data_IF_369853326877
#
_entry.id   IF_369853326877
#
_cell.length_a   1.000
_cell.length_b   1.000
_cell.length_c   1.000
_cell.angle_alpha   90.00
_cell.angle_beta   90.00
_cell.angle_gamma   90.00
#
_symmetry.space_group_name_H-M   'P 1'
#
loop_
_entity.id
_entity.type
_entity.pdbx_description
1 polymer ?
#
# COMPACT_ATOMS: atom_id res chain seq x y z
N UNK A 1 -42.66 -80.80 -24.30
CA UNK A 1 -42.51 -79.88 -25.33
C UNK A 1 -43.37 -78.56 -24.60
N UNK A 2 -42.53 -77.78 -23.95
CA UNK A 2 -42.69 -75.88 -23.68
C UNK A 2 -41.50 -75.89 -23.37
N UNK A 3 -41.23 -74.89 -23.89
CA UNK A 3 -39.78 -73.87 -24.10
C UNK A 3 -40.11 -72.41 -23.21
N UNK A 4 -39.73 -72.72 -22.51
CA UNK A 4 -39.70 -71.34 -21.44
C UNK A 4 -38.54 -70.58 -21.79
N UNK A 5 -38.57 -68.96 -22.44
CA UNK A 5 -38.00 -68.16 -22.73
C UNK A 5 -37.65 -67.26 -21.40
N UNK A 6 -36.29 -67.32 -21.03
CA UNK A 6 -36.22 -66.49 -20.06
C UNK A 6 -35.30 -65.55 -20.24
N UNK A 7 -35.83 -64.26 -20.53
CA UNK A 7 -35.29 -62.80 -20.82
C UNK A 7 -34.22 -61.93 -19.52
N UNK A 8 -33.16 -62.37 -19.88
CA UNK A 8 -32.55 -61.46 -18.38
C UNK A 8 -32.46 -59.98 -18.74
N UNK A 9 -33.13 -59.38 -18.25
CA UNK A 9 -33.23 -58.04 -18.52
C UNK A 9 -32.13 -57.24 -17.29
N UNK A 10 -30.81 -56.85 -18.37
CA UNK A 10 -29.73 -56.42 -17.56
C UNK A 10 -29.75 -54.57 -17.24
N UNK A 11 -30.14 -54.91 -15.87
CA UNK A 11 -30.40 -53.25 -15.57
C UNK A 11 -28.90 -52.85 -15.31
N UNK A 12 -28.62 -52.40 -16.57
CA UNK A 12 -27.13 -51.24 -16.11
C UNK A 12 -27.68 -50.10 -15.25
N UNK A 13 -27.68 -50.53 -14.15
CA UNK A 13 -27.42 -49.50 -12.54
C UNK A 13 -26.10 -49.02 -12.96
N UNK A 14 -26.39 -47.90 -14.69
CA UNK A 14 -25.29 -47.00 -14.44
C UNK A 14 -25.02 -45.63 -13.11
N UNK A 15 -24.68 -46.16 -12.12
CA UNK A 15 -24.51 -44.96 -10.73
C UNK A 15 -23.10 -44.62 -11.36
N UNK A 16 -23.70 -43.45 -12.42
CA UNK A 16 -22.77 -42.00 -11.98
C UNK A 16 -22.30 -41.48 -10.33
N UNK A 17 -21.26 -41.86 -10.08
CA UNK A 17 -21.03 -41.40 -8.82
C UNK A 17 -20.56 -39.82 -9.06
N UNK A 18 -21.75 -39.47 -8.67
CA UNK A 18 -21.57 -37.55 -8.19
C UNK A 18 -20.14 -37.23 -7.36
N UNK A 19 -19.17 -36.86 -8.36
CA UNK A 19 -17.67 -36.57 -7.80
C UNK A 19 -18.23 -35.37 -7.27
N UNK A 20 -18.80 -35.63 -5.78
CA UNK A 20 -19.02 -34.59 -5.13
C UNK A 20 -17.80 -33.39 -4.99
N UNK A 21 -17.82 -32.61 -5.96
CA UNK A 21 -16.99 -31.56 -6.07
C UNK A 21 -16.41 -30.94 -4.52
N UNK A 22 -15.56 -31.43 -4.21
CA UNK A 22 -14.16 -30.54 -2.73
C UNK A 22 -14.95 -29.18 -2.95
N UNK A 23 -15.37 -28.62 -2.15
CA UNK A 23 -15.39 -27.09 -1.73
C UNK A 23 -14.43 -26.89 -1.65
N UNK A 24 -13.71 -25.81 -2.44
CA UNK A 24 -12.15 -25.45 -2.35
C UNK A 24 -12.34 -24.13 -1.52
N UNK A 25 -13.58 -23.38 -1.48
CA UNK A 25 -13.68 -21.97 -0.40
C UNK A 25 -12.65 -22.17 0.62
N UNK A 26 -12.67 -23.00 2.03
CA UNK A 26 -12.59 -23.12 3.29
C UNK A 26 -10.85 -23.34 3.58
N UNK A 27 -10.32 -24.13 2.20
CA UNK A 27 -8.89 -24.07 1.65
C UNK A 27 -8.27 -23.02 1.62
N UNK A 28 -8.98 -22.08 0.69
CA UNK A 28 -8.57 -20.84 0.14
C UNK A 28 -8.14 -19.92 1.42
N UNK A 29 -9.26 -19.77 1.88
CA UNK A 29 -9.45 -18.50 3.19
C UNK A 29 -8.54 -19.21 4.36
N UNK A 30 -8.11 -20.28 4.53
CA UNK A 30 -7.10 -20.74 5.50
C UNK A 30 -5.86 -20.40 4.68
N UNK A 31 -6.12 -20.54 3.64
CA UNK A 31 -4.69 -20.12 2.71
C UNK A 31 -4.12 -18.72 2.90
N UNK A 32 -5.00 -18.33 2.48
CA UNK A 32 -4.92 -16.43 2.45
C UNK A 32 -4.79 -15.64 4.01
N UNK A 33 -6.02 -16.27 4.85
CA UNK A 33 -5.43 -15.82 6.41
C UNK A 33 -3.90 -15.80 6.72
N UNK A 34 -3.05 -17.37 6.39
CA UNK A 34 -2.03 -17.88 6.67
C UNK A 34 -1.00 -16.45 6.44
N UNK A 35 -1.18 -15.93 5.23
CA UNK A 35 0.11 -15.17 4.52
C UNK A 35 -0.59 -13.49 5.57
N UNK A 36 -0.87 -13.14 6.46
CA UNK A 36 -1.40 -11.95 7.06
C UNK A 36 -1.25 -10.80 6.22
N UNK A 37 -0.47 -11.05 5.93
CA UNK A 37 0.05 -9.26 5.01
C UNK A 37 1.10 -9.73 3.58
N UNK A 38 0.33 -9.56 2.60
CA UNK A 38 0.46 -9.82 1.44
C UNK A 38 1.22 -8.17 1.10
N UNK A 39 3.05 -8.78 0.78
CA UNK A 39 3.39 -7.22 0.57
C UNK A 39 3.54 -6.98 -0.96
N UNK A 40 3.19 -6.22 -1.54
CA UNK A 40 2.90 -6.16 -3.13
C UNK A 40 3.84 -5.37 -4.24
N UNK A 41 4.16 -4.01 -2.97
CA UNK A 41 4.84 -2.97 -4.03
C UNK A 41 5.81 -2.43 -2.93
N UNK A 42 7.11 -1.91 -3.32
CA UNK A 42 8.02 -1.34 -2.38
C UNK A 42 8.56 -0.33 -3.36
N UNK A 43 8.44 1.26 -2.59
CA UNK A 43 8.82 2.41 -3.33
C UNK A 43 10.47 2.72 -2.30
N UNK A 44 11.44 3.21 -3.14
CA UNK A 44 12.15 4.17 -2.84
C UNK A 44 12.20 5.73 -2.97
N UNK A 45 11.49 6.05 -2.02
CA UNK A 45 11.66 8.12 -2.49
C UNK A 45 12.72 8.51 -1.39
N UNK A 46 13.36 9.39 -2.85
CA UNK A 46 14.00 10.64 -2.25
C UNK A 46 13.20 11.71 -2.22
N UNK A 47 13.74 12.73 -1.08
CA UNK A 47 12.89 14.02 -0.82
C UNK A 47 13.86 15.09 -0.30
N UNK A 48 14.10 15.68 -0.78
CA UNK A 48 15.19 16.95 -0.60
C UNK A 48 14.69 18.25 -0.03
N UNK A 49 14.72 18.13 1.33
CA UNK A 49 13.81 19.47 2.66
C UNK A 49 14.56 20.55 2.40
N UNK A 50 13.76 21.36 1.65
CA UNK A 50 14.91 23.18 1.80
C UNK A 50 14.72 24.06 2.88
N UNK A 51 14.84 24.90 3.95
CA UNK A 51 14.54 25.53 5.01
C UNK A 51 15.68 26.71 4.92
N UNK A 52 14.74 27.88 4.43
CA UNK A 52 15.42 29.60 4.44
C UNK A 52 15.06 30.69 5.73
N UNK A 53 15.90 30.59 6.21
CA UNK A 53 15.76 31.01 7.22
C UNK A 53 16.13 32.78 7.89
N UNK A 54 15.77 33.66 6.88
CA UNK A 54 16.10 35.22 7.24
C UNK A 54 15.75 36.36 7.85
N UNK A 55 16.60 36.74 8.22
CA UNK A 55 16.49 38.05 9.32
C UNK A 55 15.70 39.25 8.70
N UNK A 56 14.39 39.30 9.14
CA UNK A 56 13.88 40.59 8.72
C UNK A 56 13.96 42.12 9.76
N UNK A 57 14.36 42.82 9.36
CA UNK A 57 14.06 44.27 10.39
C UNK A 57 12.63 44.69 9.81
N UNK A 58 11.77 44.47 11.13
CA UNK A 58 10.17 45.40 10.84
C UNK A 58 10.48 46.01 11.89
N UNK A 59 9.73 47.84 11.38
CA UNK A 59 9.52 48.74 11.84
C UNK A 59 8.89 49.87 11.33
N UNK A 60 8.43 50.72 12.39
CA UNK A 60 7.99 51.67 12.13
C UNK A 60 8.35 53.24 12.11
N UNK A 61 8.62 53.97 11.43
CA UNK A 61 9.46 55.19 11.64
C UNK A 61 8.35 56.31 10.66
N UNK A 62 8.00 57.18 11.09
CA UNK A 62 7.43 58.63 10.79
C UNK A 62 5.83 57.73 10.25
N UNK A 63 5.40 56.97 10.75
CA UNK A 63 4.42 56.41 10.38
C UNK A 63 4.32 55.46 9.22
N UNK A 64 5.27 55.17 8.54
CA UNK A 64 5.50 54.52 7.23
C UNK A 64 6.16 53.10 7.88
N UNK A 65 5.59 51.84 7.33
CA UNK A 65 6.29 50.58 8.07
C UNK A 65 7.24 50.12 7.17
N UNK A 66 8.05 49.89 7.53
CA UNK A 66 9.39 49.25 6.62
C UNK A 66 9.62 48.09 6.98
N UNK A 67 9.73 46.82 6.07
CA UNK A 67 10.10 45.47 6.47
C UNK A 67 11.54 44.91 5.40
N UNK A 68 13.13 45.04 5.90
CA UNK A 68 13.82 45.30 5.41
C UNK A 68 14.51 43.51 5.43
N UNK A 69 15.06 43.33 4.84
CA UNK A 69 15.86 41.84 4.73
C UNK A 69 17.25 41.91 5.34
N UNK A 70 17.70 41.20 6.26
CA UNK A 70 19.26 41.67 6.56
C UNK A 70 20.18 41.01 6.01
N UNK A 71 20.77 41.56 4.91
CA UNK A 71 21.78 40.63 4.14
C UNK A 71 22.88 39.61 4.49
N UNK A 72 23.38 39.79 6.08
CA UNK A 72 24.06 38.95 7.16
C UNK A 72 23.70 38.11 7.98
N UNK A 73 22.21 38.56 7.97
CA UNK A 73 21.63 36.83 8.94
C UNK A 73 21.09 35.77 8.17
N UNK A 74 20.93 35.71 6.83
CA UNK A 74 20.61 33.84 6.15
C UNK A 74 21.17 33.13 6.67
N UNK A 75 20.17 32.09 7.03
CA UNK A 75 21.02 30.55 7.12
C UNK A 75 20.06 29.73 6.31
N UNK A 76 20.27 28.79 5.72
CA UNK A 76 19.71 28.13 4.49
C UNK A 76 20.06 26.42 4.93
N UNK A 77 19.74 25.54 5.01
CA UNK A 77 20.07 24.06 4.62
C UNK A 77 18.99 22.95 4.09
N UNK A 78 19.73 22.40 3.04
CA UNK A 78 19.31 21.15 2.06
C UNK A 78 19.10 20.11 2.97
N UNK A 79 18.40 19.53 3.15
CA UNK A 79 18.55 17.42 3.94
C UNK A 79 17.81 17.22 2.81
N UNK A 80 18.64 15.97 2.67
CA UNK A 80 17.98 14.60 1.62
C UNK A 80 17.50 13.49 2.27
N UNK A 81 16.43 13.02 2.38
CA UNK A 81 15.86 12.16 2.98
C UNK A 81 15.14 11.13 2.16
N UNK A 82 15.81 9.50 2.58
CA UNK A 82 15.37 8.59 1.71
C UNK A 82 14.32 8.24 2.84
N UNK A 83 13.49 7.32 2.14
CA UNK A 83 12.70 6.35 2.61
C UNK A 83 11.94 5.28 2.00
N UNK A 84 11.79 4.15 2.64
CA UNK A 84 11.57 3.22 1.84
C UNK A 84 9.77 3.00 2.53
N UNK A 85 8.73 2.91 1.29
CA UNK A 85 7.56 3.05 1.03
C UNK A 85 7.21 0.81 1.32
N UNK A 86 6.20 0.14 1.48
CA UNK A 86 6.00 -1.01 1.21
C UNK A 86 4.08 -1.06 1.44
N UNK A 87 3.72 -1.08 -0.27
CA UNK A 87 2.17 -1.56 0.45
C UNK A 87 1.83 -2.79 0.12
N UNK A 88 0.95 -3.58 1.36
CA UNK A 88 0.56 -4.65 1.72
C UNK A 88 -1.00 -4.89 1.26
N UNK A 89 -1.39 -6.01 1.45
CA UNK A 89 -2.73 -6.28 1.67
C UNK A 89 -3.00 -6.59 2.86
N UNK A 90 -3.82 -6.59 3.41
CA UNK A 90 -3.92 -7.32 5.22
C UNK A 90 -5.04 -8.41 5.17
N UNK A 91 -5.08 -9.36 5.45
CA UNK A 91 -5.58 -10.56 5.30
C UNK A 91 -6.29 -10.73 6.49
N UNK A 92 -6.14 -10.07 7.67
CA UNK A 92 -6.76 -10.64 8.76
C UNK A 92 -8.16 -10.99 9.09
N UNK A 93 -9.01 -9.77 8.49
CA UNK A 93 -10.30 -10.04 8.19
C UNK A 93 -10.99 -10.55 7.12
N UNK A 94 -10.30 -11.45 6.42
CA UNK A 94 -10.29 -12.09 5.32
C UNK A 94 -11.38 -13.29 5.19
N UNK A 95 -12.56 -13.47 4.88
CA UNK A 95 -13.25 -14.75 5.32
C UNK A 95 -14.13 -14.86 4.25
N UNK A 96 -14.76 -15.85 4.18
CA UNK A 96 -16.26 -16.47 3.22
C UNK A 96 -16.56 -15.23 2.48
N UNK A 97 -16.87 -14.16 3.12
CA UNK A 97 -17.65 -12.92 2.81
C UNK A 97 -16.76 -11.94 1.27
N UNK A 98 -15.60 -12.40 1.64
CA UNK A 98 -14.60 -11.76 0.34
C UNK A 98 -14.77 -12.82 -1.07
N UNK A 99 -15.81 -13.71 -1.00
CA UNK A 99 -15.23 -14.64 -2.04
C UNK A 99 -16.91 -15.07 -2.09
N UNK A 100 -16.95 -14.40 -3.98
CA UNK A 100 -18.16 -14.95 -4.42
C UNK A 100 -18.13 -16.06 -5.54
N UNK A 101 -18.81 -16.53 -5.87
CA UNK A 101 -19.08 -18.25 -6.34
C UNK A 101 -20.21 -18.16 -7.12
N UNK A 102 -19.74 -18.01 -8.67
CA UNK A 102 -21.00 -18.26 -9.64
C UNK A 102 -20.70 -19.26 -10.42
N UNK A 103 -21.33 -20.18 -10.15
CA UNK A 103 -20.83 -21.97 -10.87
C UNK A 103 -19.33 -22.15 -10.99
N UNK A 104 -18.32 -22.09 -12.33
CA UNK A 104 -17.18 -21.70 -12.18
C UNK A 104 -16.43 -20.42 -12.15
N UNK A 105 -17.39 -19.58 -12.02
CA UNK A 105 -16.59 -17.97 -11.77
C UNK A 105 -16.46 -17.80 -10.48
N UNK A 106 -14.82 -17.51 -9.94
CA UNK A 106 -15.18 -16.86 -8.62
C UNK A 106 -14.26 -15.64 -8.70
N UNK A 107 -15.53 -14.83 -7.91
CA UNK A 107 -14.35 -13.43 -7.07
C UNK A 107 -13.85 -13.04 -6.34
N UNK A 108 -12.54 -12.48 -5.98
CA UNK A 108 -12.07 -12.10 -4.61
C UNK A 108 -12.40 -10.69 -4.42
N UNK A 109 -12.86 -10.73 -3.60
CA UNK A 109 -13.07 -9.01 -3.05
C UNK A 109 -11.84 -8.49 -1.97
N UNK A 110 -10.69 -7.85 -2.62
CA UNK A 110 -9.54 -7.75 -1.53
C UNK A 110 -10.04 -6.62 -0.93
N UNK A 111 -9.52 -6.34 0.72
CA UNK A 111 -9.15 -5.31 1.41
C UNK A 111 -8.53 -4.33 0.32
N UNK A 112 -8.50 -2.94 0.71
CA UNK A 112 -7.59 -2.03 0.27
C UNK A 112 -5.95 -2.12 0.17
N UNK A 113 -5.33 -1.90 -0.78
CA UNK A 113 -4.27 -2.19 -0.05
C UNK A 113 -3.18 -0.94 1.36
N UNK A 114 -2.46 -1.02 2.18
CA UNK A 114 -2.40 -0.12 3.30
C UNK A 114 -0.82 0.08 2.53
N UNK A 115 -0.32 1.13 3.30
CA UNK A 115 1.45 1.90 2.50
C UNK A 115 1.62 2.24 4.11
N UNK A 116 2.97 1.04 4.27
CA UNK A 116 3.37 1.52 5.78
C UNK A 116 4.84 2.30 5.54
N UNK A 117 5.48 3.30 6.42
CA UNK A 117 6.89 3.63 5.78
C UNK A 117 8.24 2.63 6.74
N UNK A 118 8.60 1.71 6.40
CA UNK A 118 9.37 0.93 6.71
C UNK A 118 10.76 1.62 7.45
N UNK A 119 10.97 2.46 6.60
CA UNK A 119 12.57 3.88 7.14
C UNK A 119 12.20 5.04 6.33
N UNK A 120 12.90 5.80 7.58
CA UNK A 120 13.24 7.36 6.73
C UNK A 120 14.57 7.88 7.54
N UNK A 121 15.48 7.86 6.77
CA UNK A 121 16.81 8.36 7.03
C UNK A 121 17.29 9.63 6.39
N UNK A 122 17.66 10.39 7.31
CA UNK A 122 18.51 11.47 6.41
C UNK A 122 20.33 11.17 6.08
N UNK A 123 20.30 11.36 4.68
CA UNK A 123 21.36 11.09 4.02
C UNK A 123 22.71 12.63 4.59
N UNK A 124 23.18 12.32 5.69
CA UNK A 124 23.96 12.94 6.65
C UNK A 124 25.24 13.81 5.88
N UNK A 125 25.87 13.08 5.00
CA UNK A 125 26.82 13.08 3.86
C UNK A 125 26.42 14.33 2.93
N UNK A 126 25.20 13.82 2.52
CA UNK A 126 24.43 15.04 1.58
C UNK A 126 23.73 16.53 1.88
N UNK A 127 23.82 16.23 3.30
CA UNK A 127 23.29 17.59 3.98
C UNK A 127 23.90 18.73 3.79
N UNK A 128 23.69 19.74 2.95
CA UNK A 128 24.40 20.81 2.73
C UNK A 128 23.50 22.01 3.56
N UNK A 129 24.82 23.23 4.74
CA UNK A 129 24.42 24.30 5.22
C UNK A 129 25.05 25.51 4.99
N UNK A 130 24.55 26.70 4.99
CA UNK A 130 24.87 27.66 4.99
C UNK A 130 24.35 28.26 5.95
N UNK A 131 25.29 29.24 6.60
CA UNK A 131 25.30 29.61 7.47
C UNK A 131 25.79 31.16 7.50
N UNK A 132 25.12 32.33 7.44
CA UNK A 132 26.24 33.63 7.73
C UNK A 132 27.19 33.88 9.04
N UNK A 133 28.00 34.64 8.86
CA UNK A 133 28.66 34.76 9.83
C UNK A 133 28.50 35.45 11.04
N UNK A 134 27.45 36.05 11.26
CA UNK A 134 26.46 36.22 12.31
C UNK A 134 25.67 35.49 13.00
N UNK A 135 25.47 34.58 12.74
CA UNK A 135 24.34 33.08 13.10
C UNK A 135 24.80 31.86 13.39
N UNK A 136 24.47 31.49 14.54
CA UNK A 136 24.60 29.85 14.65
C UNK A 136 23.82 28.80 14.01
N UNK A 137 24.80 28.02 13.72
CA UNK A 137 24.51 26.59 13.08
C UNK A 137 22.73 26.20 13.43
N UNK A 138 22.01 24.94 12.59
CA UNK A 138 21.10 24.81 12.99
C UNK A 138 21.16 23.93 14.38
N UNK A 139 20.33 23.71 15.09
CA UNK A 139 20.41 22.91 15.87
C UNK A 139 20.11 21.66 15.81
N UNK A 140 20.19 20.58 16.58
CA UNK A 140 19.84 19.41 16.13
C UNK A 140 18.05 18.82 16.53
N UNK A 141 17.97 20.31 17.34
CA UNK A 141 16.19 19.81 17.13
C UNK A 141 15.25 20.63 15.78
N UNK A 142 15.90 21.59 15.38
CA UNK A 142 15.55 22.20 14.25
C UNK A 142 16.01 21.33 12.58
N UNK A 143 16.85 20.25 13.17
CA UNK A 143 17.43 19.54 11.55
C UNK A 143 15.94 18.54 12.37
N UNK A 144 16.01 18.13 13.33
CA UNK A 144 14.81 16.64 13.85
C UNK A 144 13.59 17.43 13.53
N UNK A 145 13.18 18.79 13.18
CA UNK A 145 11.83 19.27 12.79
C UNK A 145 11.24 19.19 11.06
N UNK A 146 12.67 19.47 11.14
CA UNK A 146 12.59 19.52 9.07
C UNK A 146 12.77 18.07 8.80
N UNK A 147 13.53 16.96 9.31
CA UNK A 147 13.24 15.51 9.03
C UNK A 147 11.62 14.74 9.02
N UNK A 148 11.01 15.44 10.32
CA UNK A 148 10.07 15.60 10.51
C UNK A 148 8.82 16.02 9.36
N UNK A 149 9.56 17.14 9.05
CA UNK A 149 7.98 18.24 7.83
C UNK A 149 8.47 16.98 6.34
N UNK A 150 10.01 16.91 6.17
CA UNK A 150 9.98 15.80 5.10
C UNK A 150 9.28 14.27 4.78
N UNK A 151 9.33 13.62 6.25
CA UNK A 151 8.84 12.53 6.31
C UNK A 151 6.83 12.95 5.86
N UNK A 152 6.35 13.73 6.88
CA UNK A 152 5.24 14.34 5.80
C UNK A 152 5.10 14.50 4.58
N UNK A 153 5.81 15.03 4.17
CA UNK A 153 5.89 15.55 2.48
C UNK A 153 6.02 14.27 1.84
N UNK A 154 6.59 13.37 2.48
CA UNK A 154 7.24 12.13 1.62
C UNK A 154 5.41 11.24 1.63
N UNK A 155 4.83 11.08 3.00
CA UNK A 155 3.42 10.65 3.11
C UNK A 155 2.37 11.27 2.52
N UNK A 156 2.21 12.35 2.26
CA UNK A 156 1.95 13.16 1.55
C UNK A 156 1.47 12.75 0.15
N UNK A 157 2.89 13.12 -0.47
CA UNK A 157 3.30 12.62 -1.78
C UNK A 157 2.38 11.03 -2.30
N UNK A 158 2.06 10.05 -1.34
CA UNK A 158 2.03 9.09 -1.59
C UNK A 158 1.21 8.61 -2.97
N UNK A 159 -0.17 9.49 -2.44
CA UNK A 159 -1.46 9.19 -3.62
C UNK A 159 -0.84 9.28 -4.95
N UNK A 160 0.47 10.26 -5.13
CA UNK A 160 0.71 10.68 -6.79
C UNK A 160 1.89 9.84 -6.84
N UNK A 161 2.01 8.43 -6.44
CA UNK A 161 2.85 8.11 -6.87
C UNK A 161 2.61 6.40 -7.25
N UNK A 162 1.38 6.72 -7.38
CA UNK A 162 0.80 5.30 -7.97
C UNK A 162 1.04 3.84 -7.70
N UNK A 163 1.17 3.88 -6.31
CA UNK A 163 1.69 2.99 -5.40
C UNK A 163 0.75 2.19 -5.08
N UNK A 164 -0.84 2.67 -5.01
CA UNK A 164 -2.02 1.98 -4.76
C UNK A 164 -2.25 0.75 -5.79
N UNK A 165 -2.24 1.54 -6.87
CA UNK A 165 -2.53 1.02 -8.36
C UNK A 165 -1.34 -0.20 -8.71
N UNK A 166 -0.45 -0.35 -8.38
CA UNK A 166 0.25 -0.98 -8.40
C UNK A 166 0.27 -2.21 -7.53
N UNK A 167 0.30 -1.84 -6.27
CA UNK A 167 0.07 -3.13 -5.21
C UNK A 167 -1.39 -3.93 -5.73
N UNK A 168 -2.38 -3.29 -6.15
CA UNK A 168 -3.70 -3.64 -6.42
C UNK A 168 -3.45 -4.38 -7.79
N UNK A 169 -2.55 -4.29 -8.96
CA UNK A 169 -2.09 -5.29 -9.81
C UNK A 169 -1.50 -6.00 -9.97
N UNK A 170 -0.20 -6.10 -8.81
CA UNK A 170 0.49 -6.80 -8.42
C UNK A 170 0.01 -8.19 -7.45
N UNK A 171 -0.59 -7.40 -6.45
CA UNK A 171 -1.69 -8.88 -5.76
C UNK A 171 -2.78 -9.65 -6.51
N UNK A 172 -3.02 -9.03 -7.67
CA UNK A 172 -3.69 -10.12 -8.87
C UNK A 172 -2.78 -11.18 -9.65
N UNK A 173 -1.60 -10.68 -9.90
CA UNK A 173 -0.79 -11.27 -10.27
C UNK A 173 0.07 -12.18 -9.06
N UNK A 174 -0.18 -12.39 -8.08
CA UNK A 174 0.00 -13.54 -7.14
C UNK A 174 -0.93 -14.57 -6.92
N UNK A 175 -2.27 -13.97 -6.89
CA UNK A 175 -3.91 -14.26 -6.62
C UNK A 175 -3.89 -15.71 -7.90
N UNK A 176 -4.27 -14.92 -8.90
CA UNK A 176 -4.71 -15.65 -10.13
C UNK A 176 -3.92 -17.28 -10.16
N UNK A 177 -2.55 -16.99 -10.25
CA UNK A 177 -2.08 -18.38 -10.13
C UNK A 177 -1.95 -19.24 -9.07
N UNK A 178 -2.46 -18.55 -7.77
CA UNK A 178 -2.71 -19.72 -6.67
C UNK A 178 -4.00 -20.17 -6.88
N UNK A 179 -5.13 -19.40 -7.27
CA UNK A 179 -6.19 -19.95 -8.00
C UNK A 179 -6.63 -21.05 -8.82
N UNK A 180 -5.65 -20.92 -10.15
CA UNK A 180 -5.72 -21.66 -10.81
C UNK A 180 -4.96 -23.04 -10.74
N UNK A 181 -3.97 -23.36 -9.79
CA UNK A 181 -3.42 -23.99 -8.56
C UNK A 181 -4.43 -25.24 -8.18
N UNK A 182 -5.51 -24.48 -7.60
CA UNK A 182 -6.86 -25.12 -6.72
C UNK A 182 -7.38 -25.29 -7.95
N UNK A 183 -7.59 -24.89 -9.19
CA UNK A 183 -8.36 -25.87 -10.33
C UNK A 183 -9.35 -24.59 -10.92
N UNK A 184 -8.98 -23.37 -10.20
CA UNK A 184 -10.12 -22.75 -11.17
C UNK A 184 -8.98 -22.37 -12.65
N UNK A 185 -9.54 -21.92 -13.96
CA UNK A 185 -9.48 -21.52 -14.89
C UNK A 185 -9.35 -20.20 -14.22
N UNK A 186 -8.14 -19.14 -14.96
CA UNK A 186 -7.53 -18.03 -15.10
C UNK A 186 -8.53 -16.98 -15.60
N UNK A 187 -9.64 -17.82 -17.06
CA UNK A 187 -10.49 -16.88 -17.47
C UNK A 187 -11.63 -16.40 -16.46
N UNK A 188 -12.03 -17.47 -15.61
CA UNK A 188 -12.85 -17.60 -14.54
C UNK A 188 -12.68 -16.94 -13.34
N UNK A 189 -11.16 -16.10 -12.81
CA UNK A 189 -11.03 -15.50 -11.77
C UNK A 189 -11.14 -13.91 -11.68
N UNK A 190 -11.88 -13.50 -11.07
CA UNK A 190 -12.12 -11.95 -10.79
C UNK A 190 -11.35 -11.37 -9.22
N UNK A 191 -10.34 -10.58 -9.94
CA UNK A 191 -9.85 -10.15 -8.13
C UNK A 191 -10.17 -8.59 -8.27
N UNK A 192 -11.00 -7.94 -7.48
CA UNK A 192 -11.82 -6.93 -6.90
C UNK A 192 -11.40 -6.27 -5.93
N UNK A 193 -11.71 -5.36 -5.55
CA UNK A 193 -11.52 -4.07 -4.62
C UNK A 193 -12.08 -3.46 -3.99
N UNK A 194 -12.44 -3.32 -2.66
CA UNK A 194 -13.86 -2.42 -2.19
C UNK A 194 -14.24 -1.12 -2.27
N UNK A 195 -12.81 -0.81 -2.52
CA UNK A 195 -12.66 0.85 -2.83
C UNK A 195 -11.77 1.86 -3.89
N UNK A 196 -12.24 2.90 -4.62
CA UNK A 196 -10.79 3.55 -4.78
C UNK A 196 -10.58 4.41 -3.92
N UNK A 197 -9.25 4.78 -3.58
CA UNK A 197 -8.46 5.64 -2.71
C UNK A 197 -8.87 7.20 -2.86
N UNK A 198 -9.34 8.28 -2.53
CA UNK A 198 -9.15 9.46 -2.01
C UNK A 198 -7.86 9.45 -1.10
N UNK A 199 -7.32 10.76 -1.66
CA UNK A 199 -5.89 11.58 -0.71
C UNK A 199 -6.07 11.20 1.08
N UNK A 200 -7.37 11.74 1.11
CA UNK A 200 -7.84 11.45 2.70
C UNK A 200 -7.75 9.95 3.49
N UNK A 201 -8.20 9.28 2.58
CA UNK A 201 -7.83 8.02 3.19
C UNK A 201 -7.01 6.93 3.45
N UNK A 202 -5.80 7.37 2.46
CA UNK A 202 -4.68 6.74 2.49
C UNK A 202 -3.74 7.42 3.87
N UNK A 203 -4.11 9.16 4.39
CA UNK A 203 -3.66 9.75 5.36
C UNK A 203 -4.42 9.16 6.52
N UNK A 204 -5.19 8.47 6.30
CA UNK A 204 -5.11 7.86 7.89
C UNK A 204 -4.84 6.71 8.41
N UNK A 205 -4.83 5.56 7.24
CA UNK A 205 -4.13 4.54 7.18
C UNK A 205 -2.98 4.71 8.00
N UNK A 206 -1.95 5.45 7.47
CA UNK A 206 -0.38 6.02 8.36
C UNK A 206 -0.55 5.97 9.29
N UNK A 207 -1.78 6.86 10.13
CA UNK A 207 -1.85 7.21 11.73
C UNK A 207 -2.52 6.11 12.48
N UNK A 208 -2.44 5.25 11.99
CA UNK A 208 -2.58 3.73 12.99
C UNK A 208 -1.69 3.04 13.31
N UNK A 209 -0.74 3.18 13.14
CA UNK A 209 0.50 2.49 13.07
C UNK A 209 1.39 2.80 14.50
N UNK A 210 1.48 3.85 14.75
CA UNK A 210 2.20 4.70 16.05
C UNK A 210 1.45 4.22 17.30
#
# INVERSE_FOLDING_TARGET
MLTCNGRLEHEDASQEAAVKAIDTVPMLITKVQQCAKLYTAEYRVHKIVTHDDVVRLKGSLLQRSFDIKMPLGDRKVAIPIDAKLKAYIDFSEFSEQNIERQGDKITIILPDPKVTMTSSKIDQKNVKEYVSLTRAHFSDEELASFQQQGRQAIIASIPELGMMETAQANAAKVLVPMLTEMGFKEENVTIAFRKHYGANDIMKLLKTED
#
